data_IF_090560751364
#
_entry.id   IF_090560751364
#
_cell.length_a   1.000
_cell.length_b   1.000
_cell.length_c   1.000
_cell.angle_alpha   90.00
_cell.angle_beta   90.00
_cell.angle_gamma   90.00
#
_symmetry.space_group_name_H-M   'P 1'
#
loop_
_entity.id
_entity.type
_entity.pdbx_description
1 polymer ?
#
# COMPACT_ATOMS: atom_id res chain seq x y z
N UNK A 1 -5.77 12.28 -12.43
CA UNK A 1 -6.23 12.82 -11.53
C UNK A 1 -4.97 11.84 -10.37
N UNK A 2 -4.29 11.82 -10.19
CA UNK A 2 -3.57 11.04 -9.17
C UNK A 2 -4.34 10.48 -8.04
N UNK A 3 -4.36 8.83 -7.64
CA UNK A 3 -5.53 9.01 -6.76
C UNK A 3 -4.89 9.04 -4.56
N UNK A 4 -5.62 9.84 -4.67
CA UNK A 4 -5.15 10.16 -3.21
C UNK A 4 -5.09 8.82 -2.34
N UNK A 5 -4.26 8.60 -1.09
CA UNK A 5 -4.01 7.76 -0.91
C UNK A 5 -4.12 7.61 1.02
N UNK A 6 -3.58 8.98 1.56
CA UNK A 6 -3.28 9.39 2.20
C UNK A 6 -3.57 10.82 2.54
N UNK A 7 -3.92 11.02 4.11
CA UNK A 7 -4.07 13.07 3.59
C UNK A 7 -3.30 13.50 5.52
N UNK A 8 -2.40 13.28 5.12
CA UNK A 8 -1.31 13.70 6.66
C UNK A 8 -1.28 15.57 6.45
N UNK A 9 -1.35 15.58 7.93
CA UNK A 9 -0.91 16.62 8.49
C UNK A 9 0.37 17.04 8.92
N UNK A 10 1.02 17.82 8.54
CA UNK A 10 2.66 17.82 8.97
C UNK A 10 2.88 18.94 9.55
N UNK A 11 3.48 18.86 10.43
CA UNK A 11 3.95 19.84 11.41
C UNK A 11 5.43 20.62 11.24
N UNK A 12 5.61 21.79 11.30
CA UNK A 12 6.64 22.67 11.32
C UNK A 12 7.27 22.76 13.03
N UNK A 13 8.04 23.59 13.16
CA UNK A 13 9.06 23.80 14.36
C UNK A 13 8.22 24.54 15.56
N UNK A 14 7.71 25.48 14.22
CA UNK A 14 7.17 26.99 15.46
C UNK A 14 5.37 26.61 15.84
N UNK A 15 5.14 25.09 15.64
CA UNK A 15 3.85 25.08 15.87
C UNK A 15 2.47 25.37 14.49
N UNK A 16 3.09 25.61 13.43
CA UNK A 16 2.77 25.67 12.40
C UNK A 16 2.07 24.43 11.80
N UNK A 17 1.37 24.32 10.90
CA UNK A 17 1.35 22.69 9.70
C UNK A 17 0.57 23.40 8.76
N UNK A 18 0.67 21.71 7.97
CA UNK A 18 -0.05 22.13 6.05
C UNK A 18 -0.83 20.98 6.02
N UNK A 19 -1.44 20.93 5.73
CA UNK A 19 -1.68 19.43 5.01
C UNK A 19 -1.32 18.95 3.93
N UNK A 20 -0.97 17.54 3.51
CA UNK A 20 -0.88 17.29 2.74
C UNK A 20 -1.12 16.09 1.78
N UNK A 21 -1.84 16.04 0.76
CA UNK A 21 -1.87 14.64 0.04
C UNK A 21 -0.86 13.77 -0.67
N UNK A 22 -0.90 12.75 -0.07
CA UNK A 22 0.30 11.48 -0.62
C UNK A 22 -0.78 10.69 -1.26
N UNK A 23 -0.22 9.83 -2.54
CA UNK A 23 0.99 10.06 -3.15
C UNK A 23 1.10 11.90 -3.49
N UNK A 24 2.52 12.04 -2.83
CA UNK A 24 2.87 13.59 -3.21
C UNK A 24 4.17 13.70 -4.15
N UNK A 25 4.12 14.60 -5.03
CA UNK A 25 5.48 14.97 -5.75
C UNK A 25 6.39 15.64 -5.18
N UNK A 26 7.87 15.57 -5.94
CA UNK A 26 8.92 15.80 -5.04
C UNK A 26 8.49 17.67 -4.86
N UNK A 27 7.84 18.16 -5.85
CA UNK A 27 7.93 19.70 -5.54
C UNK A 27 6.70 19.80 -4.09
N UNK A 28 5.52 18.75 -4.48
CA UNK A 28 5.04 19.16 -3.10
C UNK A 28 5.51 19.26 -1.76
N UNK A 29 6.04 18.10 -1.90
CA UNK A 29 6.44 17.69 -0.42
C UNK A 29 7.91 19.52 0.05
N UNK A 30 8.79 19.85 -1.42
CA UNK A 30 9.29 20.45 -0.87
C UNK A 30 8.70 22.14 -1.16
N UNK A 31 7.43 22.24 -1.49
CA UNK A 31 6.61 23.66 -1.14
C UNK A 31 6.26 23.32 0.24
N UNK A 32 6.00 22.16 0.98
CA UNK A 32 5.01 21.96 2.39
C UNK A 32 7.00 22.41 2.96
N UNK A 33 7.78 21.55 2.61
CA UNK A 33 8.70 21.75 3.55
C UNK A 33 9.33 23.82 3.80
N UNK A 34 9.17 24.63 2.59
CA UNK A 34 9.16 25.57 2.72
C UNK A 34 8.69 26.11 3.62
N UNK A 35 6.80 26.09 3.40
CA UNK A 35 5.95 26.34 3.79
C UNK A 35 5.86 26.28 5.47
N UNK A 36 6.56 25.14 5.52
CA UNK A 36 6.65 25.29 7.51
C UNK A 36 8.48 25.98 8.03
N UNK A 37 8.79 26.05 7.36
CA UNK A 37 10.03 26.77 7.61
C UNK A 37 11.34 25.77 7.72
N UNK A 38 11.00 24.58 7.31
CA UNK A 38 11.81 23.59 6.96
C UNK A 38 13.01 22.87 6.42
N UNK A 39 14.07 22.48 6.92
CA UNK A 39 14.98 22.37 5.95
C UNK A 39 14.38 21.53 4.67
N UNK A 40 14.91 20.89 3.99
CA UNK A 40 15.13 19.93 2.88
C UNK A 40 15.29 18.67 3.36
N UNK A 41 16.18 18.50 4.04
CA UNK A 41 16.72 17.21 5.36
C UNK A 41 15.98 17.43 6.69
N UNK A 42 15.15 18.06 6.63
CA UNK A 42 14.48 17.92 7.61
C UNK A 42 13.73 16.43 8.07
N UNK A 43 13.41 15.99 9.58
CA UNK A 43 12.34 14.96 9.18
C UNK A 43 11.24 15.61 10.43
N UNK A 44 10.69 15.83 9.03
CA UNK A 44 8.92 16.75 9.36
C UNK A 44 8.34 15.80 10.43
N UNK A 45 7.54 15.92 11.50
CA UNK A 45 6.53 15.16 12.01
C UNK A 45 5.04 15.26 11.66
N UNK A 46 4.42 14.17 12.00
CA UNK A 46 2.69 14.04 10.67
C UNK A 46 1.66 13.30 11.19
N UNK A 47 0.77 13.38 11.01
CA UNK A 47 -0.33 12.48 11.59
C UNK A 47 -1.40 12.38 10.56
N UNK A 48 -1.21 10.93 10.08
CA UNK A 48 -2.30 10.76 9.11
C UNK A 48 -3.66 10.96 9.15
N UNK A 49 -4.52 11.62 9.10
CA UNK A 49 -5.61 12.12 9.09
C UNK A 49 -7.04 11.32 8.48
N UNK A 50 -6.13 10.69 7.10
CA UNK A 50 -7.36 10.16 6.61
C UNK A 50 -6.44 8.71 5.76
N UNK A 51 -6.97 7.63 5.57
CA UNK A 51 -6.11 6.28 4.82
C UNK A 51 -7.59 5.96 3.48
N UNK A 52 -7.53 6.22 2.22
CA UNK A 52 -8.47 6.00 1.07
C UNK A 52 -8.32 4.58 0.96
N UNK A 53 -8.79 3.39 0.75
CA UNK A 53 -8.48 1.98 0.27
C UNK A 53 -8.01 1.51 0.78
N UNK A 54 -7.25 1.89 1.83
CA UNK A 54 -6.18 0.66 2.71
C UNK A 54 -6.43 1.31 4.41
N UNK A 55 -7.47 1.15 4.74
CA UNK A 55 -8.24 1.52 6.33
C UNK A 55 -7.49 0.47 6.71
N UNK A 56 -7.24 -1.00 6.57
CA UNK A 56 -6.16 -1.85 7.38
C UNK A 56 -4.97 -1.53 7.86
N UNK A 57 -4.30 -0.74 7.43
CA UNK A 57 -2.81 -0.28 7.89
C UNK A 57 -2.99 0.85 9.41
N UNK A 58 -4.08 1.38 9.16
CA UNK A 58 -4.52 2.30 10.39
C UNK A 58 -3.90 2.25 12.02
N UNK A 59 -3.93 1.04 12.21
CA UNK A 59 -3.44 0.16 13.72
C UNK A 59 -2.35 -0.06 13.16
N UNK A 60 -1.55 -0.24 12.14
CA UNK A 60 -0.44 -0.66 11.96
C UNK A 60 0.64 -0.02 11.92
N UNK A 61 0.32 1.59 11.25
CA UNK A 61 1.16 2.69 11.51
C UNK A 61 1.76 3.03 12.30
N UNK A 62 3.43 3.64 12.59
CA UNK A 62 4.29 3.52 13.87
C UNK A 62 4.03 5.67 13.40
N UNK A 63 3.84 6.35 14.57
CA UNK A 63 4.53 7.96 14.67
C UNK A 63 6.02 7.62 14.26
N UNK A 64 6.08 6.66 14.39
CA UNK A 64 7.69 7.40 14.21
C UNK A 64 8.56 7.14 13.05
N UNK A 65 7.08 6.58 11.72
CA UNK A 65 7.38 6.23 10.52
C UNK A 65 8.21 7.73 9.81
N UNK A 66 8.94 7.52 8.91
CA UNK A 66 9.22 8.74 7.90
C UNK A 66 8.65 9.44 7.12
N UNK A 67 8.24 10.86 6.80
CA UNK A 67 7.19 10.94 5.86
C UNK A 67 7.32 10.56 4.45
N UNK A 68 9.32 10.78 3.99
CA UNK A 68 9.20 10.44 3.16
C UNK A 68 9.05 8.83 2.17
N UNK A 69 9.39 7.82 3.31
CA UNK A 69 9.22 6.37 3.39
C UNK A 69 7.59 6.42 3.20
N UNK A 70 6.91 7.33 3.79
CA UNK A 70 5.76 7.25 3.44
C UNK A 70 5.15 7.20 2.15
N UNK A 71 5.51 8.44 1.92
CA UNK A 71 5.37 8.76 0.06
C UNK A 71 5.67 7.72 -0.71
N UNK A 72 6.79 7.47 -0.62
CA UNK A 72 7.30 6.17 -1.23
C UNK A 72 6.69 5.17 -1.24
N UNK A 73 5.64 4.50 -0.20
CA UNK A 73 4.85 3.21 0.29
C UNK A 73 3.61 4.07 -0.46
N UNK A 74 3.01 5.12 -0.19
CA UNK A 74 1.64 6.00 -1.18
C UNK A 74 1.82 5.71 -2.83
N UNK A 75 3.03 6.01 -2.91
CA UNK A 75 3.30 5.69 -4.25
C UNK A 75 3.62 4.78 -5.09
N UNK A 76 3.95 3.12 -4.30
CA UNK A 76 3.95 2.56 -5.14
C UNK A 76 2.44 2.16 -4.81
N UNK A 77 1.63 2.18 -3.58
CA UNK A 77 0.58 1.58 -3.32
C UNK A 77 -0.58 2.61 -4.47
N UNK A 78 -0.29 3.40 -5.45
CA UNK A 78 -1.00 4.10 -6.25
C UNK A 78 -0.83 3.34 -7.21
N UNK A 79 0.39 2.89 -7.90
CA UNK A 79 0.53 1.71 -8.98
C UNK A 79 0.09 0.54 -9.19
N UNK A 80 -0.23 0.09 -7.73
CA UNK A 80 -0.86 -1.49 -7.76
C UNK A 80 -2.55 -1.66 -8.32
N UNK A 81 -2.30 -2.72 -9.55
CA UNK A 81 -3.97 -2.82 -10.12
C UNK A 81 -4.48 -3.35 -8.74
N UNK A 82 -6.14 -3.68 -9.03
CA UNK A 82 -7.14 -4.38 -8.24
C UNK A 82 -6.50 -6.06 -7.47
N UNK A 83 -5.62 -6.82 -8.20
CA UNK A 83 -5.42 -8.54 -7.59
C UNK A 83 -3.95 -7.46 -7.14
N UNK A 84 -2.88 -6.95 -7.16
CA UNK A 84 -1.71 -6.45 -6.42
C UNK A 84 -2.20 -5.68 -5.47
N UNK A 85 -3.17 -4.94 -5.40
CA UNK A 85 -3.97 -4.19 -3.95
C UNK A 85 -4.34 -5.41 -2.99
N UNK A 86 -4.94 -6.37 -3.32
CA UNK A 86 -5.47 -7.75 -2.80
C UNK A 86 -4.10 -8.37 -2.15
N UNK A 87 -3.85 -8.46 -3.01
CA UNK A 87 -2.20 -9.21 -2.77
C UNK A 87 -1.30 -9.19 -1.35
N UNK A 88 -1.80 -7.45 -1.67
CA UNK A 88 -0.68 -6.42 -0.47
C UNK A 88 -1.12 -6.96 0.72
N UNK A 89 -2.64 -6.66 0.41
CA UNK A 89 -3.42 -6.69 1.92
C UNK A 89 -3.26 -7.86 2.42
N UNK A 90 -3.27 -9.24 1.59
CA UNK A 90 -2.90 -10.73 2.21
C UNK A 90 -1.15 -10.98 3.06
N UNK A 91 -0.53 -10.14 1.97
CA UNK A 91 0.68 -9.92 2.57
C UNK A 91 1.21 -9.25 4.12
N UNK A 92 0.51 -8.25 4.37
CA UNK A 92 0.14 -7.69 5.92
C UNK A 92 -0.43 -8.56 6.63
N UNK A 93 -1.64 -9.05 6.15
CA UNK A 93 -2.03 -10.14 7.23
C UNK A 93 -1.08 -11.17 7.42
N UNK A 94 -0.38 -11.71 6.85
CA UNK A 94 0.21 -12.64 6.61
C UNK A 94 1.80 -12.28 7.40
N UNK A 95 2.05 -11.09 7.36
CA UNK A 95 3.27 -10.46 8.86
C UNK A 95 2.65 -10.36 9.93
N UNK A 96 1.02 -9.95 10.05
CA UNK A 96 0.34 -9.53 11.30
C UNK A 96 0.25 -11.14 12.32
N UNK A 97 -0.03 -11.73 11.66
CA UNK A 97 0.06 -13.48 12.10
C UNK A 97 0.77 -13.91 12.47
N UNK A 98 2.01 -13.48 11.76
CA UNK A 98 3.52 -14.37 12.55
C UNK A 98 3.94 -13.62 13.90
N UNK A 99 2.93 -12.44 14.05
CA UNK A 99 3.35 -11.26 15.68
C UNK A 99 5.06 -11.80 16.01
N UNK A 100 5.91 -11.24 15.10
CA UNK A 100 7.17 -10.96 14.83
C UNK A 100 7.24 -9.44 14.69
N UNK A 101 6.83 -8.96 16.12
CA UNK A 101 6.75 -7.17 16.44
C UNK A 101 6.24 -6.48 15.47
N UNK A 102 6.86 -5.00 15.33
CA UNK A 102 5.58 -4.37 14.73
C UNK A 102 6.21 -4.10 13.55
N UNK A 103 5.28 -3.55 12.91
CA UNK A 103 5.31 -3.69 10.94
C UNK A 103 6.03 -2.65 10.81
N UNK A 104 7.50 -2.51 10.21
CA UNK A 104 7.83 -0.82 10.11
C UNK A 104 7.63 -0.28 9.04
N UNK A 105 7.86 1.05 8.08
CA UNK A 105 7.45 1.04 6.74
C UNK A 105 8.60 0.33 6.04
N UNK A 106 9.86 0.20 6.25
CA UNK A 106 10.67 -0.88 5.65
C UNK A 106 10.03 -2.14 5.04
N UNK A 107 9.15 -2.41 6.03
CA UNK A 107 8.75 -3.97 5.77
C UNK A 107 7.18 -3.81 5.03
N UNK A 108 6.39 -2.57 5.16
CA UNK A 108 5.31 -2.00 4.17
C UNK A 108 5.84 -2.01 2.98
N UNK A 109 7.08 -1.03 2.43
CA UNK A 109 7.39 -1.03 1.24
C UNK A 109 7.95 -2.10 0.34
N UNK A 110 8.59 -3.20 0.96
CA UNK A 110 9.14 -4.69 0.73
C UNK A 110 7.63 -5.46 0.36
N UNK A 111 6.95 -5.30 1.17
CA UNK A 111 5.49 -5.81 0.94
C UNK A 111 5.00 -5.23 -0.20
N UNK A 112 4.88 -3.94 -0.32
CA UNK A 112 3.90 -3.15 -1.70
C UNK A 112 4.90 -3.67 -2.88
N UNK A 113 6.51 -4.06 -3.50
CA UNK A 113 6.82 -4.29 -3.99
C UNK A 113 6.85 -5.67 -4.32
N UNK A 114 6.43 -6.90 -3.45
CA UNK A 114 6.51 -7.83 -3.69
C UNK A 114 4.91 -8.65 -4.12
N UNK A 115 4.26 -7.41 -3.89
CA UNK A 115 2.71 -7.68 -4.24
C UNK A 115 2.27 -8.93 -5.41
N UNK A 116 2.75 -8.87 -6.41
CA UNK A 116 3.03 -10.00 -7.75
C UNK A 116 3.66 -11.03 -7.45
N UNK A 117 3.82 -11.58 -6.22
CA UNK A 117 4.43 -12.97 -5.52
C UNK A 117 3.54 -13.19 -4.84
N UNK A 118 2.12 -13.15 -5.20
CA UNK A 118 1.20 -13.86 -4.79
C UNK A 118 -0.20 -14.48 -5.95
N UNK A 119 -0.97 -15.53 -5.24
CA UNK A 119 -1.62 -15.60 -6.05
C UNK A 119 -3.33 -15.19 -5.44
N UNK A 120 -4.24 -15.25 -5.92
CA UNK A 120 -5.47 -14.37 -5.34
C UNK A 120 -6.58 -15.92 -5.46
N UNK A 121 -7.57 -15.85 -4.90
CA UNK A 121 -8.25 -16.73 -4.58
C UNK A 121 -9.65 -16.51 -4.89
N UNK A 122 -10.92 -15.84 -4.86
CA UNK A 122 -12.01 -15.84 -4.53
C UNK A 122 -12.64 -16.57 -3.86
N UNK A 123 -12.45 -16.65 -2.20
CA UNK A 123 -12.75 -17.77 -1.50
C UNK A 123 -12.74 -17.13 -0.33
N UNK A 124 -13.55 -16.96 0.71
CA UNK A 124 -13.38 -16.39 2.03
C UNK A 124 -14.16 -17.19 3.15
N UNK A 125 -14.18 -18.74 2.90
CA UNK A 125 -13.94 -19.61 3.70
C UNK A 125 -13.47 -21.05 3.53
N UNK A 126 -12.86 -21.51 4.70
CA UNK A 126 -11.91 -23.04 3.76
C UNK A 126 -13.24 -24.13 2.77
N UNK A 127 -14.32 -23.86 3.53
CA UNK A 127 -15.54 -24.57 2.20
C UNK A 127 -15.58 -24.00 0.44
N UNK A 128 -15.14 -22.91 0.93
CA UNK A 128 -15.50 -21.40 -0.58
C UNK A 128 -14.10 -22.52 -1.30
N UNK A 129 -12.40 -21.94 -0.37
CA UNK A 129 -11.56 -22.74 -0.83
C UNK A 129 -11.20 -23.68 -1.07
N UNK A 130 -12.16 -24.94 -0.57
CA UNK A 130 -11.84 -26.36 -0.96
C UNK A 130 -12.62 -26.48 -2.47
N UNK A 131 -13.88 -25.97 -2.48
CA UNK A 131 -14.34 -25.99 -3.77
C UNK A 131 -13.60 -25.59 -4.93
N UNK A 132 -13.25 -24.12 -4.61
CA UNK A 132 -12.48 -23.66 -5.46
C UNK A 132 -11.56 -24.62 -6.19
N UNK A 133 -10.51 -24.89 -5.25
CA UNK A 133 -9.45 -25.87 -5.01
C UNK A 133 -10.30 -27.33 -6.25
N UNK A 134 -11.23 -27.91 -6.04
CA UNK A 134 -11.62 -29.11 -6.79
C UNK A 134 -12.37 -28.89 -8.13
N UNK A 135 -13.11 -27.77 -7.58
CA UNK A 135 -13.82 -27.36 -9.61
C UNK A 135 -12.57 -26.46 -10.32
N UNK A 136 -11.67 -26.77 -10.27
CA UNK A 136 -10.85 -25.83 -10.65
C UNK A 136 -9.43 -27.20 -11.31
N UNK A 137 -9.49 -28.11 -10.92
CA UNK A 137 -8.78 -29.20 -11.33
C UNK A 137 -7.31 -29.12 -10.34
N UNK A 138 -7.17 -28.43 -9.23
CA UNK A 138 -5.91 -28.25 -8.45
C UNK A 138 -5.79 -29.39 -7.74
N UNK A 139 -6.50 -30.29 -7.32
CA UNK A 139 -6.74 -31.68 -6.95
C UNK A 139 -6.79 -32.81 -7.65
N UNK A 140 -5.71 -33.09 -8.22
CA UNK A 140 -5.58 -34.16 -8.93
C UNK A 140 -6.52 -35.48 -8.69
N UNK A 141 -5.98 -35.76 -7.56
CA UNK A 141 -7.20 -36.99 -6.67
C UNK A 141 -8.19 -37.20 -7.02
N UNK A 142 -8.78 -35.99 -7.40
CA UNK A 142 -10.20 -35.93 -7.30
C UNK A 142 -10.91 -36.00 -8.77
N UNK A 143 -9.87 -35.98 -9.94
CA UNK A 143 -10.20 -36.03 -11.10
C UNK A 143 -11.06 -37.49 -11.56
N UNK A 144 -10.79 -38.35 -10.65
CA UNK A 144 -11.71 -39.99 -11.11
C UNK A 144 -12.75 -40.37 -10.11
N UNK A 145 -13.21 -39.09 -9.42
CA UNK A 145 -14.49 -39.39 -7.91
C UNK A 145 -15.52 -39.32 -8.75
N UNK A 146 -16.27 -40.63 -8.65
CA UNK A 146 -17.73 -40.92 -8.75
C UNK A 146 -18.36 -39.44 -8.59
N UNK A 147 -19.78 -38.79 -9.53
CA UNK A 147 -20.20 -38.01 -8.64
C UNK A 147 -21.03 -38.15 -7.37
N UNK A 148 -21.55 -38.70 -6.95
CA UNK A 148 -21.80 -39.27 -6.11
C UNK A 148 -21.22 -39.35 -4.80
N UNK A 149 -19.95 -39.98 -4.98
CA UNK A 149 -19.00 -39.91 -4.01
C UNK A 149 -18.68 -38.23 -3.34
N UNK A 150 -18.56 -37.21 -4.67
CA UNK A 150 -17.90 -36.10 -4.93
C UNK A 150 -18.74 -35.01 -3.89
N UNK A 151 -20.31 -35.22 -4.35
CA UNK A 151 -21.22 -34.93 -3.73
C UNK A 151 -21.27 -35.19 -1.87
N UNK A 152 -20.82 -36.13 -1.22
CA UNK A 152 -20.39 -36.18 -0.11
C UNK A 152 -18.50 -35.96 0.47
N UNK A 153 -18.24 -34.88 0.11
CA UNK A 153 -16.83 -34.57 0.34
C UNK A 153 -17.07 -33.46 1.54
N UNK A 154 -16.20 -33.30 2.42
CA UNK A 154 -16.35 -32.50 3.41
C UNK A 154 -14.80 -31.19 2.60
N UNK A 155 -15.67 -29.89 2.07
CA UNK A 155 -14.79 -29.34 1.18
C UNK A 155 -14.22 -28.26 2.21
N UNK A 156 -15.08 -28.20 3.76
CA UNK A 156 -14.49 -27.17 4.55
C UNK A 156 -13.06 -28.01 5.00
N UNK A 157 -12.70 -29.13 5.36
CA UNK A 157 -11.85 -29.86 5.67
C UNK A 157 -10.99 -30.19 4.61
N UNK A 158 -11.24 -29.66 3.27
CA UNK A 158 -10.65 -30.07 2.40
C UNK A 158 -9.70 -28.19 2.26
N UNK A 159 -10.15 -27.32 2.26
CA UNK A 159 -9.93 -26.07 2.14
C UNK A 159 -8.79 -25.91 3.52
N UNK A 160 -9.67 -26.39 4.43
CA UNK A 160 -8.58 -26.05 5.95
C UNK A 160 -7.13 -26.74 5.66
N UNK A 161 -7.08 -27.88 5.17
CA UNK A 161 -5.58 -28.72 4.92
C UNK A 161 -4.53 -28.05 3.86
N UNK A 162 -5.28 -27.52 2.88
CA UNK A 162 -4.92 -26.55 1.76
C UNK A 162 -4.35 -25.42 2.61
N UNK A 163 -5.34 -24.38 3.01
CA UNK A 163 -4.69 -23.07 3.51
C UNK A 163 -3.60 -23.14 5.14
N UNK A 164 -3.66 -24.85 5.38
CA UNK A 164 -2.66 -24.77 6.49
C UNK A 164 -1.47 -24.92 5.33
N UNK A 165 -1.53 -26.10 4.38
CA UNK A 165 -0.43 -26.16 3.59
C UNK A 165 0.73 -25.35 2.97
N UNK A 166 -0.64 -24.42 2.41
CA UNK A 166 0.16 -23.45 1.96
C UNK A 166 0.30 -21.99 2.57
N UNK A 167 -0.29 -21.73 3.62
CA UNK A 167 -0.09 -21.03 5.13
C UNK A 167 -0.43 -19.43 4.28
N UNK A 168 -1.52 -19.68 3.51
CA UNK A 168 -2.21 -18.15 2.82
C UNK A 168 -2.94 -17.88 3.86
N UNK A 169 -3.68 -17.12 3.73
CA UNK A 169 -4.73 -16.17 4.83
C UNK A 169 -6.02 -15.93 4.41
N UNK A 170 -7.37 -15.77 4.80
CA UNK A 170 -8.36 -14.97 4.27
C UNK A 170 -8.43 -13.40 4.89
N UNK A 171 -8.53 -12.75 3.93
CA UNK A 171 -8.67 -11.56 3.80
C UNK A 171 -10.59 -11.10 3.92
N UNK A 172 -11.11 -9.49 3.74
CA UNK A 172 -12.42 -9.06 3.98
C UNK A 172 -12.39 -9.54 2.39
N UNK A 173 -11.67 -9.35 1.34
CA UNK A 173 -11.56 -9.52 -0.08
C UNK A 173 -11.44 -10.93 -0.81
N UNK A 174 -10.77 -12.00 -0.47
CA UNK A 174 -10.69 -13.32 -0.78
C UNK A 174 -9.33 -13.76 0.43
N UNK A 175 -9.17 -15.17 -0.65
CA UNK A 175 -7.57 -15.73 0.09
C UNK A 175 -6.82 -15.18 -0.74
N UNK A 176 -5.56 -15.26 -0.39
CA UNK A 176 -4.25 -14.40 -0.41
C UNK A 176 -2.94 -16.29 -0.03
N UNK A 177 -2.45 -16.13 -0.86
CA UNK A 177 -1.00 -16.74 -0.92
C UNK A 177 0.11 -16.78 -1.25
N UNK A 178 1.19 -16.68 -0.85
CA UNK A 178 2.42 -16.27 -1.07
C UNK A 178 2.99 -17.58 -1.98
N UNK A 179 3.68 -16.90 -3.56
CA UNK A 179 4.08 -17.99 -4.13
C UNK A 179 5.55 -18.08 -4.68
N UNK A 180 6.06 -17.00 -4.52
CA UNK A 180 7.38 -16.42 -4.32
C UNK A 180 8.07 -16.00 -3.32
N UNK A 181 9.63 -15.79 -3.61
CA UNK A 181 10.53 -14.76 -2.17
C UNK A 181 10.17 -13.49 -2.07
N UNK A 182 9.88 -13.09 -0.93
CA UNK A 182 9.51 -11.08 -1.33
C UNK A 182 10.90 -10.65 -1.36
N UNK A 183 10.19 -9.47 -2.34
CA UNK A 183 11.74 -8.20 -2.29
C UNK A 183 12.21 -7.69 -1.52
N UNK A 184 13.51 -7.50 -1.37
CA UNK A 184 13.99 -6.80 -0.21
C UNK A 184 14.46 -5.60 -1.01
N UNK A 185 13.91 -4.27 -0.74
CA UNK A 185 13.95 -3.11 -1.87
C UNK A 185 14.10 -1.79 -1.62
N UNK A 186 13.49 -1.84 0.03
CA UNK A 186 13.55 -0.19 1.23
C UNK A 186 15.14 0.46 0.90
N UNK A 187 16.12 -0.52 1.35
CA UNK A 187 17.46 -0.30 1.43
C UNK A 187 18.01 0.33 0.24
N UNK A 188 17.84 0.24 -1.11
CA UNK A 188 18.07 0.43 -2.34
C UNK A 188 17.19 1.45 -2.71
N UNK A 189 16.59 2.17 -1.98
CA UNK A 189 15.62 3.53 -2.46
C UNK A 189 16.06 4.56 -1.93
N UNK A 190 16.09 5.72 -2.53
CA UNK A 190 16.21 7.37 -1.77
C UNK A 190 14.64 7.54 -1.85
N UNK A 191 14.02 7.81 -1.05
CA UNK A 191 12.49 8.66 -0.62
C UNK A 191 13.03 10.03 -0.88
N UNK A 192 13.54 10.79 -0.23
CA UNK A 192 14.10 12.18 -0.33
C UNK A 192 13.50 12.65 -1.48
N UNK A 193 12.95 14.07 -1.35
CA UNK A 193 12.55 14.62 -2.38
C UNK A 193 13.68 15.53 -3.19
N UNK A 194 13.69 14.84 -4.37
CA UNK A 194 14.80 15.69 -5.48
C UNK A 194 14.42 17.45 -5.80
N UNK A 195 15.54 17.94 -6.05
CA UNK A 195 15.36 19.64 -6.06
C UNK A 195 15.31 19.38 -7.48
N UNK A 196 14.19 20.02 -8.07
CA UNK A 196 14.35 19.61 -9.71
C UNK A 196 15.11 20.84 -10.10
N UNK A 197 15.83 19.93 -11.25
CA UNK A 197 17.22 21.25 -12.54
C UNK A 197 16.03 22.11 -13.20
N UNK A 198 15.75 22.52 -12.88
CA UNK A 198 14.61 23.58 -13.35
C UNK A 198 14.81 25.76 -12.89
N UNK A 199 14.87 26.23 -13.03
CA UNK A 199 15.39 27.82 -12.92
C UNK A 199 13.98 28.54 -12.77
N UNK A 200 12.69 27.99 -13.30
CA UNK A 200 11.72 28.45 -12.81
C UNK A 200 10.30 27.69 -13.10
N UNK A 201 9.26 27.80 -11.89
CA UNK A 201 8.37 27.57 -12.26
C UNK A 201 7.02 28.00 -12.46
N UNK A 202 6.41 27.09 -13.63
CA UNK A 202 4.93 28.19 -13.76
C UNK A 202 3.76 27.22 -13.48
N UNK A 203 3.23 27.76 -12.68
CA UNK A 203 1.63 27.15 -12.53
C UNK A 203 0.44 27.95 -13.24
N UNK A 204 -0.06 26.86 -14.05
CA UNK A 204 -1.57 27.27 -14.95
C UNK A 204 -2.53 27.17 -14.18
N UNK A 205 -3.17 28.34 -14.18
CA UNK A 205 -4.67 28.56 -13.27
C UNK A 205 -5.83 28.47 -14.54
N UNK A 206 -7.01 27.32 -14.56
CA UNK A 206 -8.14 27.17 -15.05
C UNK A 206 -8.80 28.84 -15.24
N UNK A 207 -8.78 29.20 -16.66
CA UNK A 207 -9.47 30.55 -17.06
C UNK A 207 -10.76 30.58 -16.13
N UNK A 208 -10.78 31.61 -15.00
CA UNK A 208 -12.15 31.38 -14.65
C UNK A 208 -12.14 31.88 -12.74
N UNK A 209 -10.53 31.87 -12.54
CA UNK A 209 -10.26 32.32 -11.11
C UNK A 209 -9.94 33.54 -11.27
N UNK A 210 -10.31 34.76 -10.62
CA UNK A 210 -10.43 35.91 -10.54
C UNK A 210 -9.21 36.68 -9.32
N UNK A 211 -8.27 35.44 -9.05
CA UNK A 211 -7.00 36.10 -8.07
C UNK A 211 -5.80 35.90 -9.08
N UNK A 212 -5.56 36.52 -9.94
CA UNK A 212 -4.40 36.47 -11.05
C UNK A 212 -4.14 37.68 -10.95
N UNK A 213 -3.13 38.15 -9.40
CA UNK A 213 -2.42 38.87 -9.36
C UNK A 213 -1.10 38.42 -8.94
N UNK A 214 -0.32 38.18 -9.87
CA UNK A 214 0.93 37.58 -9.86
C UNK A 214 1.91 38.81 -9.17
N UNK A 215 2.88 37.70 -7.86
CA UNK A 215 3.63 38.93 -7.21
C UNK A 215 4.72 38.20 -8.17
N UNK A 216 5.67 39.49 -8.34
CA UNK A 216 6.66 39.68 -9.11
C UNK A 216 7.99 38.10 -9.45
N UNK A 217 8.12 38.14 -10.60
CA UNK A 217 9.30 37.65 -11.37
C UNK A 217 10.94 38.10 -10.84
N UNK A 218 10.95 37.66 -10.00
CA UNK A 218 12.49 38.19 -8.98
C UNK A 218 13.47 37.13 -10.08
N UNK A 219 14.28 37.95 -10.53
CA UNK A 219 15.26 37.54 -11.45
C UNK A 219 16.74 37.37 -10.59
N UNK A 220 17.58 36.11 -10.88
CA UNK A 220 18.66 36.37 -9.98
C UNK A 220 19.73 38.03 -9.99
#
# INVERSE_FOLDING_TARGET
MDKILFEAEVSGENGSYAELSLPATDYELLDILEQLSLSPNARPSYEILRYEGYQFLAPLMDEEMDLYSLNGLARKLSELDSVESLSFEGLVQMEVEKKEGSLTIRKLIDLAYSADCCNYVPAYTDDDLGRFYAENDFLPELGNVPDEIYKLLDFGKIGKNIREGERGVFTPRGYVVQTSDLAQVYDTMDFRPQKPDYVFRLTLLASGSSDFFGEGLSYP
#
